data_IF_445131165123
#
_entry.id   IF_445131165123
#
_cell.length_a   1.000
_cell.length_b   1.000
_cell.length_c   1.000
_cell.angle_alpha   90.00
_cell.angle_beta   90.00
_cell.angle_gamma   90.00
#
_symmetry.space_group_name_H-M   'P 1'
#
loop_
_entity.id
_entity.type
_entity.pdbx_description
1 polymer ?
#
# COMPACT_ATOMS: atom_id res chain seq x y z
N UNK A 1 -16.85 27.20 -11.70
CA UNK A 1 -15.16 26.15 -11.52
C UNK A 1 -15.61 25.87 -10.86
N UNK A 2 -15.54 24.42 -10.50
CA UNK A 2 -14.94 23.60 -9.89
C UNK A 2 -14.88 21.89 -10.18
N UNK A 3 -13.98 21.59 -10.14
CA UNK A 3 -13.65 19.92 -9.37
C UNK A 3 -12.10 19.54 -9.98
N UNK A 4 -11.45 20.80 -9.52
CA UNK A 4 -10.02 19.80 -9.29
C UNK A 4 -9.44 19.33 -7.99
N UNK A 5 -10.10 17.76 -8.26
CA UNK A 5 -9.52 17.14 -7.16
C UNK A 5 -9.61 15.51 -7.66
N UNK A 6 -9.67 15.01 -9.06
CA UNK A 6 -9.28 13.52 -8.80
C UNK A 6 -8.19 13.12 -9.80
N UNK A 7 -6.65 13.73 -9.29
CA UNK A 7 -5.58 13.35 -9.54
C UNK A 7 -5.19 12.06 -8.33
N UNK A 8 -5.88 10.90 -8.43
CA UNK A 8 -5.82 9.90 -8.26
C UNK A 8 -4.06 9.66 -8.75
N UNK A 9 -3.06 9.91 -7.79
CA UNK A 9 -1.72 10.08 -7.98
C UNK A 9 -1.21 8.76 -8.62
N UNK A 10 -1.52 8.44 -10.05
CA UNK A 10 -1.76 6.77 -10.40
C UNK A 10 0.15 6.65 -10.31
N UNK A 11 0.84 7.70 -10.18
CA UNK A 11 2.04 8.11 -10.34
C UNK A 11 2.78 7.55 -9.13
N UNK A 12 2.28 7.08 -7.70
CA UNK A 12 2.57 6.62 -6.66
C UNK A 12 3.33 5.57 -6.60
N UNK A 13 4.76 5.60 -6.84
CA UNK A 13 5.76 4.80 -6.79
C UNK A 13 5.85 4.18 -5.43
N UNK A 14 5.30 2.75 -5.89
CA UNK A 14 5.33 1.79 -5.21
C UNK A 14 6.89 1.44 -4.75
N UNK A 15 7.42 0.83 -3.25
CA UNK A 15 8.42 0.83 -2.91
C UNK A 15 8.71 -0.75 -3.47
N UNK A 16 10.17 -1.31 -3.70
CA UNK A 16 10.56 -2.26 -4.12
C UNK A 16 10.99 -3.58 -3.25
N UNK A 17 11.13 -3.23 -2.25
CA UNK A 17 10.86 -4.13 -1.03
C UNK A 17 9.47 -3.72 0.40
N UNK A 18 9.21 -4.55 0.91
CA UNK A 18 8.49 -4.15 1.75
C UNK A 18 9.45 -3.14 3.20
N UNK A 19 9.10 -2.43 3.62
CA UNK A 19 9.18 -1.33 4.39
C UNK A 19 9.59 -2.66 5.98
N UNK A 20 8.60 -3.54 6.00
CA UNK A 20 8.65 -4.59 7.66
C UNK A 20 9.13 -5.07 7.76
N UNK A 21 9.59 -6.01 6.69
CA UNK A 21 10.14 -7.11 6.48
C UNK A 21 11.17 -7.80 5.19
N UNK A 22 11.49 -6.07 4.69
CA UNK A 22 12.15 -6.32 3.68
C UNK A 22 12.26 -7.35 2.55
N UNK A 23 10.90 -8.06 2.00
CA UNK A 23 10.91 -8.59 1.55
C UNK A 23 10.64 -7.87 -0.25
N UNK A 24 10.97 -8.66 -1.15
CA UNK A 24 10.92 -8.00 -2.40
C UNK A 24 9.34 -7.78 -2.56
N UNK A 25 8.69 -6.78 -3.25
CA UNK A 25 7.75 -6.78 -3.72
C UNK A 25 7.50 -6.72 -5.09
N UNK A 26 6.60 -8.01 -5.82
CA UNK A 26 6.31 -8.61 -6.64
C UNK A 26 5.63 -7.58 -8.02
N UNK A 27 6.59 -7.15 -8.94
CA UNK A 27 6.14 -6.48 -9.80
C UNK A 27 4.59 -6.07 -10.50
N UNK A 28 3.98 -7.22 -10.17
CA UNK A 28 2.22 -7.14 -10.29
C UNK A 28 1.79 -6.64 -9.19
N UNK A 29 2.00 -6.74 -7.94
CA UNK A 29 1.73 -6.37 -6.99
C UNK A 29 2.03 -4.73 -6.95
N UNK A 30 2.67 -4.17 -7.60
CA UNK A 30 2.90 -2.60 -7.35
C UNK A 30 1.99 -2.39 -8.85
N UNK A 31 1.75 -2.98 -9.75
CA UNK A 31 1.63 -2.57 -10.77
C UNK A 31 -0.70 -2.68 -10.40
N UNK A 32 -0.68 -3.69 -9.75
CA UNK A 32 -2.50 -3.66 -9.05
C UNK A 32 -2.70 -2.48 -8.17
N UNK A 33 -1.69 -2.42 -7.16
CA UNK A 33 -1.51 -1.07 -6.00
C UNK A 33 -0.64 -0.39 -6.05
N UNK A 34 -0.61 0.76 -7.23
CA UNK A 34 0.18 1.82 -6.82
C UNK A 34 0.63 2.48 -6.06
N UNK A 35 2.11 2.68 -5.55
CA UNK A 35 1.80 3.83 -3.91
C UNK A 35 1.86 2.51 -2.76
N UNK A 36 1.86 0.84 -3.39
CA UNK A 36 1.90 0.10 -2.12
C UNK A 36 3.78 0.01 -1.25
N UNK A 37 4.06 0.14 -0.12
CA UNK A 37 5.00 0.01 0.24
C UNK A 37 5.31 -1.34 1.22
N UNK A 38 3.91 -2.29 1.49
CA UNK A 38 4.42 -2.81 2.16
C UNK A 38 3.68 -4.54 1.76
N UNK A 39 4.52 -5.41 1.85
CA UNK A 39 3.93 -6.68 1.37
C UNK A 39 2.23 -7.50 1.80
N UNK A 40 2.02 -8.11 1.30
CA UNK A 40 0.22 -8.91 1.54
C UNK A 40 0.55 -9.30 3.16
N UNK A 41 1.54 -9.86 3.37
CA UNK A 41 1.34 -10.57 4.69
C UNK A 41 1.88 -9.68 6.21
N UNK A 42 2.41 -8.55 5.51
CA UNK A 42 2.53 -7.53 6.87
C UNK A 42 1.35 -6.65 6.64
N UNK A 43 0.82 -6.51 5.81
CA UNK A 43 -0.44 -5.59 5.39
C UNK A 43 -1.49 -6.23 6.16
N UNK A 44 -1.55 -7.86 5.57
CA UNK A 44 -2.78 -8.19 6.63
C UNK A 44 -2.55 -8.12 7.81
N UNK A 45 -1.11 -8.32 8.87
CA UNK A 45 -0.92 -7.87 10.00
C UNK A 45 -1.61 -6.86 10.56
N UNK A 46 -1.29 -5.54 10.12
CA UNK A 46 -1.55 -4.52 10.58
C UNK A 46 -3.05 -4.05 10.27
N UNK A 47 -3.58 -4.75 9.48
CA UNK A 47 -4.84 -4.95 9.66
C UNK A 47 -5.46 -5.36 10.46
N UNK A 48 -5.01 -6.35 10.94
CA UNK A 48 -5.45 -7.44 11.92
C UNK A 48 -5.65 -6.73 13.23
N UNK A 49 -4.03 -5.94 13.48
CA UNK A 49 -4.01 -5.10 14.65
C UNK A 49 -4.49 -3.74 14.84
N UNK A 50 -4.88 -3.31 13.75
CA UNK A 50 -5.88 -1.84 13.67
C UNK A 50 -7.76 -2.50 13.68
N UNK A 51 -7.98 -3.63 13.67
CA UNK A 51 -9.11 -4.15 14.03
C UNK A 51 -9.69 -4.73 15.09
N UNK A 52 -8.23 -5.35 15.81
CA UNK A 52 -8.39 -5.62 17.40
C UNK A 52 -8.23 -4.16 18.56
N UNK A 53 -7.86 -3.39 17.64
CA UNK A 53 -7.76 -1.86 18.94
C UNK A 53 -9.12 -0.85 18.92
N UNK A 54 -9.89 -1.24 18.27
CA UNK A 54 -11.48 -0.60 18.50
C UNK A 54 -12.23 -1.21 19.80
N UNK A 55 -11.71 -1.24 21.03
CA UNK A 55 -11.94 -1.45 22.05
C UNK A 55 -13.34 -0.36 22.62
#
# INVERSE_FOLDING_TARGET
MAVAAHRLNHSAVSATHCEECGDKLLDERRKAYPGCTMCVACLEIVELRKKQGRS
#
